data_IF_825288528621
#
_entry.id   IF_825288528621
#
_cell.length_a   1.000
_cell.length_b   1.000
_cell.length_c   1.000
_cell.angle_alpha   90.00
_cell.angle_beta   90.00
_cell.angle_gamma   90.00
#
_symmetry.space_group_name_H-M   'P 1'
#
loop_
_entity.id
_entity.type
_entity.pdbx_description
1 polymer ?
#
# COMPACT_ATOMS: atom_id res chain seq x y z
N UNK A 1 -27.09 -7.17 -32.14
CA UNK A 1 -27.01 -7.85 -30.77
C UNK A 1 -26.42 -6.93 -29.97
N UNK A 2 -26.56 -6.96 -28.79
CA UNK A 2 -25.42 -6.43 -28.06
C UNK A 2 -24.49 -7.73 -27.44
N UNK A 3 -23.42 -7.21 -27.39
CA UNK A 3 -22.41 -8.25 -26.49
C UNK A 3 -22.75 -8.77 -25.52
N UNK A 4 -22.84 -10.03 -24.82
CA UNK A 4 -22.58 -10.34 -23.83
C UNK A 4 -22.12 -9.90 -23.06
N UNK A 5 -22.45 -9.34 -21.64
CA UNK A 5 -21.82 -8.41 -20.56
C UNK A 5 -20.24 -9.63 -20.26
N UNK A 6 -19.23 -8.88 -19.57
CA UNK A 6 -18.18 -9.67 -19.43
C UNK A 6 -18.80 -10.02 -17.20
N UNK A 7 -18.51 -10.83 -17.05
CA UNK A 7 -17.97 -11.54 -16.08
C UNK A 7 -17.68 -10.07 -14.62
N UNK A 8 -16.95 -9.39 -14.90
CA UNK A 8 -16.48 -8.12 -14.23
C UNK A 8 -18.14 -6.85 -14.41
N UNK A 9 -18.54 -6.72 -15.65
CA UNK A 9 -19.26 -5.93 -15.95
C UNK A 9 -20.91 -6.40 -15.09
N UNK A 10 -21.04 -7.97 -14.77
CA UNK A 10 -22.01 -8.08 -14.50
C UNK A 10 -21.94 -8.39 -12.86
N UNK A 11 -20.93 -8.26 -12.32
CA UNK A 11 -20.95 -7.89 -10.65
C UNK A 11 -20.44 -6.86 -10.18
N UNK A 12 -19.97 -6.13 -11.20
CA UNK A 12 -20.22 -4.20 -11.24
C UNK A 12 -21.71 -3.93 -10.63
N UNK A 13 -22.45 -4.73 -12.20
CA UNK A 13 -23.75 -4.27 -12.50
C UNK A 13 -24.81 -4.70 -10.64
N UNK A 14 -24.29 -5.91 -10.15
CA UNK A 14 -25.00 -6.32 -9.20
C UNK A 14 -24.42 -5.18 -7.63
N UNK A 15 -23.05 -5.07 -7.88
CA UNK A 15 -22.62 -3.81 -6.71
C UNK A 15 -23.65 -2.84 -7.11
N UNK A 16 -23.95 -1.82 -8.08
CA UNK A 16 -24.69 -0.75 -8.32
C UNK A 16 -25.46 -0.65 -8.28
N UNK A 17 -26.75 -2.23 -8.54
CA UNK A 17 -27.92 -2.36 -8.08
C UNK A 17 -28.30 -2.48 -6.43
N UNK A 18 -27.72 -2.60 -5.87
CA UNK A 18 -27.39 -3.65 -4.67
C UNK A 18 -27.04 -2.27 -3.77
N UNK A 19 -26.53 -1.48 -3.95
CA UNK A 19 -25.45 -0.17 -2.73
C UNK A 19 -25.64 1.44 -3.58
N UNK A 20 -25.88 2.16 -2.83
CA UNK A 20 -26.02 3.44 -3.45
C UNK A 20 -24.35 3.66 -3.38
N UNK A 21 -24.35 4.80 -3.83
CA UNK A 21 -22.66 5.44 -4.34
C UNK A 21 -22.09 5.65 -2.90
N UNK A 22 -22.87 6.20 -2.07
CA UNK A 22 -22.03 6.76 -0.81
C UNK A 22 -21.88 5.26 0.09
N UNK A 23 -22.92 4.32 0.25
CA UNK A 23 -22.07 2.64 0.42
C UNK A 23 -21.18 2.29 -0.24
N UNK A 24 -20.77 2.32 -1.72
CA UNK A 24 -20.06 2.02 -2.36
C UNK A 24 -19.11 2.58 -1.81
N UNK A 25 -18.74 3.97 -1.93
CA UNK A 25 -17.56 4.82 -1.40
C UNK A 25 -16.99 4.79 -0.28
N UNK A 26 -17.56 4.42 0.65
CA UNK A 26 -17.31 4.45 2.19
C UNK A 26 -17.38 2.88 2.67
N UNK A 27 -18.14 2.32 2.50
CA UNK A 27 -18.18 0.96 3.46
C UNK A 27 -17.70 -0.31 2.90
N UNK A 28 -18.15 -0.42 1.69
CA UNK A 28 -17.59 -1.77 0.38
C UNK A 28 -16.19 -1.25 0.18
N UNK A 29 -15.84 -0.07 0.25
CA UNK A 29 -14.38 0.41 -0.81
C UNK A 29 -13.73 -0.09 0.98
N UNK A 30 -14.12 0.49 2.13
CA UNK A 30 -13.10 0.38 3.74
C UNK A 30 -13.38 -1.67 3.41
N UNK A 31 -14.39 -2.27 3.34
CA UNK A 31 -14.12 -3.49 3.60
C UNK A 31 -13.16 -4.66 2.35
N UNK A 32 -13.32 -3.64 1.31
CA UNK A 32 -12.26 -4.36 0.07
C UNK A 32 -10.98 -4.03 0.46
N UNK A 33 -11.09 -2.38 1.48
CA UNK A 33 -9.60 -2.27 2.03
C UNK A 33 -8.86 -3.28 3.05
N UNK A 34 -9.69 -3.36 3.51
CA UNK A 34 -9.51 -4.16 5.11
C UNK A 34 -9.22 -5.78 4.78
N UNK A 35 -9.85 -6.57 3.98
CA UNK A 35 -10.08 -7.47 3.44
C UNK A 35 -8.79 -7.81 2.35
N UNK A 36 -8.37 -6.87 2.01
CA UNK A 36 -6.77 -6.88 1.18
C UNK A 36 -5.71 -6.83 1.56
N UNK A 37 -5.71 -5.74 2.69
CA UNK A 37 -4.74 -5.94 3.73
C UNK A 37 -4.44 -7.17 4.76
N UNK A 38 -5.41 -6.97 5.32
CA UNK A 38 -5.11 -8.26 6.09
C UNK A 38 -4.58 -9.47 5.53
N UNK A 39 -5.68 -9.94 4.29
CA UNK A 39 -5.54 -11.26 3.88
C UNK A 39 -3.39 -11.34 3.22
N UNK A 40 -2.79 -10.11 2.51
CA UNK A 40 -2.03 -9.81 2.26
C UNK A 40 -0.79 -9.59 2.98
N UNK A 41 -0.93 -9.40 4.68
CA UNK A 41 -0.52 -9.19 5.67
C UNK A 41 0.00 -10.39 6.21
N UNK A 42 -1.21 -11.50 6.44
CA UNK A 42 -1.64 -12.80 6.47
C UNK A 42 -0.11 -13.72 6.94
N UNK A 43 0.59 -14.11 5.59
CA UNK A 43 1.68 -14.91 5.17
C UNK A 43 2.97 -14.42 5.34
N UNK A 44 3.24 -13.17 5.56
CA UNK A 44 4.50 -12.75 6.84
C UNK A 44 4.19 -12.87 8.12
N UNK A 45 2.63 -12.47 8.59
CA UNK A 45 2.52 -12.55 10.07
C UNK A 45 2.59 -14.04 10.41
N UNK A 46 1.85 -15.09 9.44
CA UNK A 46 1.98 -17.49 9.68
C UNK A 46 3.52 -17.78 9.61
N UNK A 47 4.70 -16.67 8.81
CA UNK A 47 6.04 -16.87 8.37
C UNK A 47 6.65 -16.74 9.87
N UNK A 48 6.71 -15.17 10.17
CA UNK A 48 7.01 -14.70 11.91
C UNK A 48 6.62 -15.92 13.27
N UNK A 49 5.33 -15.95 12.19
CA UNK A 49 4.76 -16.73 13.98
C UNK A 49 5.32 -18.73 13.96
N UNK A 50 5.65 -18.73 12.78
CA UNK A 50 5.78 -20.16 12.80
C UNK A 50 7.07 -20.58 12.81
N UNK A 51 8.12 -19.43 12.49
CA UNK A 51 9.25 -19.13 11.64
C UNK A 51 9.89 -19.62 10.74
N UNK A 52 8.45 -20.09 9.80
CA UNK A 52 8.76 -20.24 8.39
C UNK A 52 9.92 -18.90 7.69
N UNK A 53 10.61 -19.94 6.45
CA UNK A 53 11.14 -18.53 5.75
C UNK A 53 12.25 -17.74 6.29
N UNK A 54 13.00 -18.17 7.72
CA UNK A 54 13.85 -17.44 8.27
C UNK A 54 15.11 -16.74 7.71
N UNK A 55 15.58 -17.48 6.51
CA UNK A 55 16.51 -17.24 5.72
C UNK A 55 16.27 -16.29 4.51
N UNK A 56 15.03 -15.89 4.34
CA UNK A 56 15.00 -14.68 3.38
C UNK A 56 14.09 -13.40 4.85
N UNK A 57 14.18 -12.70 6.19
CA UNK A 57 13.92 -12.70 6.66
C UNK A 57 15.06 -11.31 6.79
N UNK A 58 14.52 -9.96 7.11
CA UNK A 58 15.40 -8.94 6.74
C UNK A 58 16.38 -8.96 8.44
N UNK A 59 15.06 -8.85 9.13
CA UNK A 59 14.97 -8.21 10.71
C UNK A 59 16.19 -9.44 11.40
N UNK A 60 17.49 -9.54 12.46
CA UNK A 60 17.70 -10.37 12.86
C UNK A 60 17.25 -10.21 14.19
N UNK A 61 15.97 -9.73 14.33
CA UNK A 61 15.32 -9.58 15.38
C UNK A 61 14.02 -10.40 15.21
N UNK A 62 13.55 -11.37 16.37
CA UNK A 62 12.30 -12.42 16.09
C UNK A 62 11.50 -11.40 16.94
N UNK A 63 10.25 -11.01 16.48
CA UNK A 63 9.31 -10.06 16.95
C UNK A 63 8.10 -11.29 18.20
N UNK A 64 8.30 -11.09 19.48
CA UNK A 64 7.21 -12.01 19.85
C UNK A 64 5.95 -12.11 19.55
N UNK A 65 5.00 -12.95 19.82
CA UNK A 65 3.48 -12.82 19.12
C UNK A 65 2.80 -12.27 20.62
N UNK A 66 3.16 -12.03 21.99
CA UNK A 66 2.66 -10.62 22.09
C UNK A 66 2.76 -9.51 22.12
N UNK A 67 3.86 -9.07 21.01
CA UNK A 67 4.03 -7.74 20.21
C UNK A 67 2.80 -7.90 19.25
N UNK A 68 3.06 -9.01 18.40
CA UNK A 68 2.50 -9.07 17.14
C UNK A 68 0.86 -8.85 17.74
N UNK A 69 0.31 -9.69 18.82
CA UNK A 69 -0.73 -9.62 18.48
C UNK A 69 -1.69 -7.87 19.11
N UNK A 70 -0.51 -7.18 20.42
CA UNK A 70 -0.61 -5.87 20.07
C UNK A 70 -0.55 -5.21 19.00
N UNK A 71 0.16 -5.35 18.06
CA UNK A 71 0.49 -4.57 16.87
C UNK A 71 -0.93 -4.30 16.10
N UNK A 72 -1.68 -5.97 15.43
CA UNK A 72 -2.80 -6.09 14.64
C UNK A 72 -4.13 -5.32 15.46
N UNK A 73 -4.23 -5.33 17.04
CA UNK A 73 -5.15 -4.74 17.54
C UNK A 73 -4.86 -3.36 17.44
N UNK A 74 -4.03 -2.50 17.65
CA UNK A 74 -3.94 -1.54 17.33
C UNK A 74 -4.27 -1.04 15.93
N UNK A 75 -3.58 -1.99 14.84
CA UNK A 75 -4.24 -1.81 13.53
C UNK A 75 -5.55 -1.55 13.67
N UNK A 76 -5.90 -3.06 13.68
CA UNK A 76 -7.45 -3.00 13.72
C UNK A 76 -8.24 -1.59 14.44
N UNK A 77 -7.81 -1.09 15.33
CA UNK A 77 -8.68 0.28 16.09
C UNK A 77 -8.24 1.52 15.33
N UNK A 78 -7.61 1.59 14.21
CA UNK A 78 -6.85 2.38 13.79
C UNK A 78 -8.11 2.51 12.34
N UNK A 79 -8.05 1.21 11.93
CA UNK A 79 -8.26 1.05 10.61
C UNK A 79 -9.77 1.26 10.96
N UNK A 80 -10.62 1.13 12.03
CA UNK A 80 -12.01 1.31 12.41
C UNK A 80 -12.52 2.62 13.03
N UNK A 81 -11.48 3.17 14.07
CA UNK A 81 -11.54 4.66 14.75
C UNK A 81 -11.44 5.44 14.20
N UNK A 82 -10.32 5.58 12.83
CA UNK A 82 -9.84 6.22 12.08
C UNK A 82 -9.94 6.49 10.79
N UNK A 83 -9.89 5.30 10.03
CA UNK A 83 -9.93 5.56 8.39
C UNK A 83 -11.20 5.07 7.97
N UNK A 84 -11.80 4.20 8.38
CA UNK A 84 -13.82 4.63 8.23
C UNK A 84 -14.46 5.67 8.37
N UNK A 85 -14.45 6.56 9.28
CA UNK A 85 -14.65 7.82 9.76
C UNK A 85 -14.07 9.12 8.88
N UNK A 86 -12.53 9.09 8.11
CA UNK A 86 -12.29 9.69 7.54
C UNK A 86 -12.91 9.55 5.83
N UNK A 87 -12.91 8.23 5.85
CA UNK A 87 -13.57 7.58 4.43
C UNK A 87 -15.10 8.29 4.03
N UNK A 88 -16.10 8.39 5.74
CA UNK A 88 -17.45 8.45 5.56
C UNK A 88 -17.26 10.16 5.38
N UNK A 89 -16.45 11.50 6.19
CA UNK A 89 -16.26 12.13 6.15
C UNK A 89 -15.98 13.08 5.06
N UNK A 90 -15.16 12.52 4.07
CA UNK A 90 -14.15 13.06 2.82
C UNK A 90 -15.49 12.74 1.80
N UNK A 91 -16.16 11.74 1.46
CA UNK A 91 -17.55 11.54 0.33
C UNK A 91 -17.76 12.82 0.07
N UNK A 92 -18.51 13.45 0.68
CA UNK A 92 -18.83 14.74 -0.03
C UNK A 92 -17.87 15.88 -0.85
N UNK A 93 -16.36 16.20 -0.58
CA UNK A 93 -16.01 16.08 -1.19
C UNK A 93 -15.13 15.63 -2.28
N UNK A 94 -14.99 14.11 -2.99
CA UNK A 94 -14.97 13.21 -3.66
C UNK A 94 -16.39 13.41 -4.33
N UNK A 95 -17.51 13.44 -4.08
CA UNK A 95 -18.73 13.75 -5.38
C UNK A 95 -18.26 14.86 -5.79
N UNK A 96 -18.00 15.88 -4.93
CA UNK A 96 -17.98 17.53 -5.66
C UNK A 96 -17.11 17.55 -6.85
N UNK A 97 -15.56 16.57 -6.38
CA UNK A 97 -14.88 16.47 -7.82
C UNK A 97 -15.12 15.29 -8.36
N UNK A 98 -16.41 14.98 -8.41
CA UNK A 98 -16.71 14.10 -9.66
C UNK A 98 -16.75 12.76 -9.97
N UNK A 99 -16.69 12.32 -8.40
CA UNK A 99 -16.69 11.00 -8.58
C UNK A 99 -17.95 9.84 -8.94
N UNK A 100 -18.45 8.79 -9.75
CA UNK A 100 -19.26 8.12 -10.45
C UNK A 100 -18.76 6.84 -10.23
N UNK A 101 -19.96 5.64 -10.21
CA UNK A 101 -20.44 4.55 -9.66
C UNK A 101 -20.88 4.07 -11.13
N UNK A 102 -21.62 4.68 -11.82
CA UNK A 102 -22.40 4.52 -12.78
C UNK A 102 -21.52 3.17 -14.28
N UNK A 103 -22.15 2.90 -14.80
CA UNK A 103 -21.80 1.94 -16.14
C UNK A 103 -21.96 3.13 -17.21
N UNK A 104 -20.61 2.95 -18.27
CA UNK A 104 -20.02 1.86 -18.61
C UNK A 104 -18.65 2.10 -17.78
N UNK A 105 -18.06 0.92 -17.64
CA UNK A 105 -16.38 0.65 -16.99
C UNK A 105 -15.81 1.76 -18.27
N UNK A 106 -14.67 2.40 -17.51
CA UNK A 106 -13.78 3.27 -18.26
C UNK A 106 -12.56 2.51 -19.52
N UNK A 107 -13.04 2.73 -20.59
CA UNK A 107 -11.76 2.01 -21.48
C UNK A 107 -10.47 2.51 -21.31
N UNK A 108 -9.66 1.56 -21.04
CA UNK A 108 -7.95 1.81 -20.65
C UNK A 108 -7.27 3.61 -21.18
N UNK A 109 -7.08 4.92 -20.34
CA UNK A 109 -6.57 5.51 -20.48
C UNK A 109 -6.17 5.76 -18.81
N UNK A 110 -4.74 6.03 -18.44
CA UNK A 110 -4.35 5.59 -17.18
C UNK A 110 -4.47 7.07 -16.43
N UNK A 111 -4.74 6.90 -15.05
CA UNK A 111 -4.50 7.50 -13.91
C UNK A 111 -5.04 7.27 -12.62
N UNK A 112 -4.72 7.07 -11.07
CA UNK A 112 -5.40 6.72 -10.30
C UNK A 112 -4.87 6.88 -8.46
N UNK A 113 -5.90 6.39 -7.93
CA UNK A 113 -6.03 6.66 -6.46
C UNK A 113 -6.64 5.67 -5.68
N UNK A 114 -6.56 5.20 -4.25
CA UNK A 114 -5.22 5.39 -3.73
C UNK A 114 -5.39 5.75 -2.06
N UNK A 115 -6.18 5.32 -1.49
CA UNK A 115 -6.37 5.84 0.13
C UNK A 115 -6.19 4.95 1.17
N UNK A 116 -5.04 4.21 1.53
CA UNK A 116 -4.45 3.77 2.64
C UNK A 116 -3.20 3.01 2.66
N UNK A 117 -2.22 3.73 3.53
CA UNK A 117 -0.84 2.98 3.55
C UNK A 117 -0.85 3.27 5.17
N UNK A 118 -1.19 2.58 6.44
CA UNK A 118 -0.84 3.55 7.60
C UNK A 118 0.38 3.14 8.47
N UNK A 119 0.06 4.55 9.18
CA UNK A 119 1.15 4.65 10.68
C UNK A 119 1.89 5.63 10.56
N UNK A 120 1.52 7.34 10.16
CA UNK A 120 2.50 8.13 10.34
C UNK A 120 1.82 9.00 10.92
N UNK A 121 2.73 10.26 11.37
CA UNK A 121 2.12 11.54 12.13
C UNK A 121 0.82 12.28 11.41
N UNK A 122 -0.09 12.62 11.92
CA UNK A 122 -1.16 13.54 11.16
C UNK A 122 -0.70 14.44 10.21
N UNK A 123 0.56 15.57 10.18
CA UNK A 123 0.65 16.22 8.90
C UNK A 123 1.28 15.43 8.19
N UNK A 124 2.15 14.33 7.83
CA UNK A 124 2.51 13.05 7.30
C UNK A 124 1.74 12.41 6.83
N UNK A 125 0.35 12.44 7.17
CA UNK A 125 -0.74 11.80 6.51
C UNK A 125 -1.13 12.73 5.60
N UNK A 126 -1.31 14.27 5.91
CA UNK A 126 -1.88 15.25 5.05
C UNK A 126 -0.76 15.64 3.90
N UNK A 127 0.45 15.38 4.11
CA UNK A 127 1.46 15.83 3.09
C UNK A 127 1.44 14.51 2.24
N UNK A 128 1.70 13.36 2.39
CA UNK A 128 1.95 12.00 1.65
C UNK A 128 0.40 12.22 0.92
N UNK A 129 -0.83 12.24 1.42
CA UNK A 129 -1.83 12.16 1.36
C UNK A 129 -2.22 13.09 0.24
N UNK A 130 -1.85 14.64 -0.03
CA UNK A 130 -1.97 15.26 -0.50
C UNK A 130 -0.91 15.37 -2.09
N UNK A 131 0.15 14.86 -1.63
CA UNK A 131 0.96 14.36 -3.19
C UNK A 131 0.09 13.47 -4.24
N UNK A 132 -0.40 12.36 -3.14
CA UNK A 132 -1.01 11.13 -3.87
C UNK A 132 -2.59 11.23 -4.20
N UNK A 133 -3.45 12.37 -3.93
CA UNK A 133 -4.40 12.72 -4.11
C UNK A 133 -4.71 13.89 -5.30
N UNK A 134 -3.66 14.43 -5.42
CA UNK A 134 -3.77 15.82 -6.24
C UNK A 134 -3.68 15.70 -7.84
N UNK A 135 -2.91 14.75 -7.84
CA UNK A 135 -2.82 14.10 -9.50
C UNK A 135 -3.75 13.20 -10.22
N UNK A 136 -4.70 12.50 -9.28
CA UNK A 136 -5.74 11.73 -9.60
C UNK A 136 -6.78 12.69 -9.61
N UNK A 137 -7.03 13.39 -8.65
CA UNK A 137 -8.66 14.61 -8.45
C UNK A 137 -8.38 15.75 -9.29
N UNK A 138 -7.68 15.76 -10.43
CA UNK A 138 -7.62 16.35 -11.27
C UNK A 138 -8.20 15.84 -12.75
N UNK A 139 -8.29 14.40 -12.63
CA UNK A 139 -8.77 13.70 -13.53
C UNK A 139 -10.33 13.31 -13.44
N UNK A 140 -11.05 13.19 -12.52
CA UNK A 140 -12.25 12.82 -12.36
C UNK A 140 -12.69 11.46 -12.53
N UNK A 141 -12.11 10.43 -11.77
CA UNK A 141 -11.94 8.55 -11.85
C UNK A 141 -13.56 7.99 -11.65
N UNK A 142 -13.54 7.05 -12.35
CA UNK A 142 -14.80 6.07 -11.63
C UNK A 142 -14.01 5.34 -10.59
N UNK A 143 -14.69 4.86 -9.84
CA UNK A 143 -14.85 4.26 -8.53
C UNK A 143 -14.05 3.01 -8.56
N UNK A 144 -14.30 1.75 -9.54
CA UNK A 144 -13.93 0.60 -9.90
C UNK A 144 -12.47 0.67 -10.57
N UNK A 145 -12.06 1.93 -11.21
CA UNK A 145 -10.70 2.28 -11.51
C UNK A 145 -9.83 2.51 -9.97
N UNK A 146 -10.20 3.22 -9.27
CA UNK A 146 -9.89 3.55 -7.66
C UNK A 146 -9.61 2.31 -6.46
N UNK A 147 -10.89 1.43 -6.40
CA UNK A 147 -10.49 0.29 -6.18
C UNK A 147 -9.43 -0.35 -6.46
N UNK A 148 -8.84 -0.76 -8.22
CA UNK A 148 -8.50 -2.12 -8.46
C UNK A 148 -6.85 -1.20 -8.70
N UNK A 149 -6.69 0.29 -8.02
CA UNK A 149 -5.43 0.84 -7.63
C UNK A 149 -4.92 1.02 -6.09
N UNK A 150 -6.62 1.44 -5.53
CA UNK A 150 -6.38 1.04 -3.96
C UNK A 150 -5.45 -0.41 -3.88
N UNK A 151 -6.47 -1.64 -4.37
CA UNK A 151 -5.18 -2.86 -4.08
C UNK A 151 -4.13 -2.72 -4.59
N UNK A 152 -3.52 -2.48 -5.72
CA UNK A 152 -1.78 -2.02 -5.81
C UNK A 152 -1.50 -1.67 -4.58
N UNK A 153 -1.83 -0.09 -4.34
CA UNK A 153 -1.02 0.35 -3.07
C UNK A 153 -0.86 -0.69 -2.04
N UNK A 154 -2.30 -0.79 -1.98
CA UNK A 154 -2.41 -1.78 -0.25
C UNK A 154 -0.88 -2.94 -0.61
N UNK A 155 -1.08 -3.62 -1.83
CA UNK A 155 -0.37 -4.50 -2.15
C UNK A 155 1.14 -3.93 -2.21
N UNK A 156 1.49 -2.95 -2.82
CA UNK A 156 2.99 -2.81 -2.39
C UNK A 156 3.01 -1.92 -1.03
N UNK A 157 2.55 -1.88 -0.05
CA UNK A 157 2.85 -0.78 1.04
C UNK A 157 3.00 -2.06 2.08
N UNK A 158 2.39 -3.64 1.51
CA UNK A 158 2.32 -4.88 2.80
C UNK A 158 3.61 -5.31 1.92
N UNK A 159 4.33 -5.53 0.77
CA UNK A 159 5.35 -6.07 0.21
C UNK A 159 6.90 -5.37 0.91
N UNK A 160 6.22 -3.30 0.73
CA UNK A 160 7.88 -2.69 1.71
C UNK A 160 7.26 -3.27 2.67
N UNK A 161 6.50 -3.52 3.61
CA UNK A 161 6.34 -3.72 5.44
C UNK A 161 6.48 -5.08 5.76
N UNK A 162 6.93 -5.87 4.34
CA UNK A 162 6.78 -7.36 5.12
C UNK A 162 7.77 -7.70 6.02
N UNK A 163 9.21 -7.43 5.73
CA UNK A 163 10.34 -7.89 6.56
C UNK A 163 10.60 -9.09 5.79
N UNK A 164 10.61 -9.70 4.81
CA UNK A 164 10.61 -10.54 3.76
C UNK A 164 11.78 -10.12 2.74
N UNK A 165 12.42 -10.74 2.07
CA UNK A 165 13.28 -10.30 0.76
C UNK A 165 13.02 -11.90 -0.12
N UNK A 166 12.21 -12.30 -0.83
CA UNK A 166 12.17 -13.33 -2.02
C UNK A 166 13.08 -12.88 -2.81
N UNK A 167 13.78 -14.27 -3.59
CA UNK A 167 14.12 -14.28 -4.84
C UNK A 167 12.76 -13.86 -6.03
N UNK A 168 11.66 -13.66 -5.71
CA UNK A 168 10.62 -13.46 -6.70
C UNK A 168 10.19 -11.86 -5.79
N UNK A 169 10.65 -11.44 -5.12
CA UNK A 169 10.18 -9.84 -4.62
C UNK A 169 9.65 -9.12 -5.83
N UNK A 170 8.59 -8.05 -5.87
CA UNK A 170 9.10 -7.25 -7.06
C UNK A 170 10.09 -6.36 -7.45
N UNK A 171 11.17 -6.09 -6.32
CA UNK A 171 12.19 -5.27 -6.31
C UNK A 171 13.39 -5.71 -6.99
N UNK A 172 13.55 -7.34 -7.31
CA UNK A 172 14.50 -7.84 -8.03
C UNK A 172 13.94 -7.67 -9.63
N UNK A 173 12.52 -6.91 -9.99
CA UNK A 173 12.50 -6.90 -11.55
C UNK A 173 12.17 -5.95 -12.08
N UNK A 174 11.77 -5.03 -10.76
CA UNK A 174 11.12 -3.34 -10.58
C UNK A 174 12.37 -2.54 -10.49
N UNK A 175 13.19 -2.20 -11.37
CA UNK A 175 14.43 -1.15 -11.23
C UNK A 175 13.93 0.33 -10.28
N UNK A 176 13.06 0.38 -10.15
CA UNK A 176 12.21 1.86 -9.82
C UNK A 176 12.27 1.48 -8.05
N UNK A 177 11.80 0.29 -8.02
CA UNK A 177 10.38 0.23 -6.83
C UNK A 177 11.60 -0.66 -5.48
N UNK A 178 11.76 0.27 -4.46
CA UNK A 178 12.77 -0.16 -3.12
C UNK A 178 12.58 -1.50 -2.55
N UNK A 179 11.48 -1.94 -2.79
CA UNK A 179 10.73 -2.93 -1.53
C UNK A 179 11.21 -3.22 -0.50
N UNK A 180 10.78 -4.59 0.35
CA UNK A 180 10.80 -4.37 1.92
C UNK A 180 12.40 -4.32 2.22
N UNK A 181 13.76 -4.22 1.76
CA UNK A 181 14.88 -4.18 1.97
C UNK A 181 15.35 -3.13 2.00
N UNK A 182 15.07 -2.05 0.99
CA UNK A 182 14.89 -0.47 0.84
C UNK A 182 14.34 0.09 2.14
N UNK A 183 12.93 -0.23 2.32
CA UNK A 183 12.06 0.33 3.03
C UNK A 183 12.28 -0.16 4.93
N UNK A 184 13.07 -1.15 4.86
CA UNK A 184 13.54 -1.67 6.44
C UNK A 184 14.67 -0.42 6.61
N UNK A 185 15.50 -0.46 5.61
CA UNK A 185 16.80 0.41 5.74
C UNK A 185 16.30 1.80 6.59
N UNK A 186 15.34 2.11 5.65
CA UNK A 186 14.62 3.41 6.23
C UNK A 186 13.92 3.65 7.98
N UNK A 187 13.12 2.75 8.25
CA UNK A 187 12.79 2.47 9.24
C UNK A 187 13.94 1.78 10.45
N UNK A 188 15.21 1.14 10.13
CA UNK A 188 16.30 1.12 10.77
C UNK A 188 17.08 2.07 11.54
N UNK A 189 16.89 3.30 10.33
CA UNK A 189 17.70 4.42 11.00
C UNK A 189 17.25 5.58 11.01
N UNK A 190 16.04 5.30 11.03
CA UNK A 190 14.57 6.96 10.95
C UNK A 190 15.18 7.63 12.41
N UNK A 191 15.27 7.01 13.75
CA UNK A 191 15.97 7.73 14.94
C UNK A 191 17.35 8.16 14.84
N UNK A 192 18.07 7.89 14.31
CA UNK A 192 19.46 8.17 14.21
C UNK A 192 20.29 8.89 12.86
N UNK A 193 19.59 8.69 11.68
CA UNK A 193 19.66 9.08 10.42
C UNK A 193 18.74 9.10 9.62
N UNK A 194 17.95 10.39 8.63
CA UNK A 194 17.22 10.46 8.05
C UNK A 194 17.68 10.44 6.42
N UNK A 195 16.67 9.49 6.00
CA UNK A 195 16.79 9.62 4.33
C UNK A 195 15.99 8.29 3.66
N UNK A 196 16.16 7.33 2.49
CA UNK A 196 15.25 6.29 1.84
C UNK A 196 14.10 6.78 1.51
N UNK A 197 13.66 8.29 1.48
CA UNK A 197 11.97 8.32 1.23
C UNK A 197 11.21 7.71 0.44
N UNK A 198 11.42 7.75 -0.18
CA UNK A 198 10.51 7.19 -1.49
C UNK A 198 10.09 5.25 -1.54
N UNK A 199 9.31 5.18 -1.80
CA UNK A 199 8.99 3.35 -1.54
C UNK A 199 8.91 3.00 -3.44
N UNK A 200 8.43 3.76 -4.09
CA UNK A 200 7.87 3.51 -5.87
C UNK A 200 9.08 4.13 -6.60
N UNK A 201 9.61 5.31 -6.33
CA UNK A 201 10.97 6.07 -7.63
C UNK A 201 12.19 6.50 -6.62
N UNK A 202 12.72 5.33 -6.01
CA UNK A 202 13.96 5.20 -5.28
C UNK A 202 14.96 6.14 -5.96
N UNK A 203 15.04 6.81 -7.41
CA UNK A 203 15.37 7.36 -8.26
C UNK A 203 15.67 9.30 -7.77
N UNK A 204 14.35 8.84 -7.02
CA UNK A 204 14.39 10.39 -6.50
C UNK A 204 15.47 10.59 -5.48
N UNK A 205 15.35 9.22 -4.29
CA UNK A 205 16.42 9.28 -3.39
C UNK A 205 18.36 9.78 -4.13
N UNK A 206 17.83 8.68 -4.76
CA UNK A 206 19.50 8.77 -5.42
C UNK A 206 19.50 10.44 -5.99
N UNK A 207 18.34 10.35 -6.52
CA UNK A 207 18.65 12.69 -7.36
C UNK A 207 19.13 13.24 -6.23
N UNK A 208 18.61 13.42 -5.28
CA UNK A 208 18.97 13.97 -3.97
C UNK A 208 19.31 13.56 -3.06
N UNK A 209 20.34 12.73 -3.46
CA UNK A 209 21.67 12.20 -2.53
C UNK A 209 21.15 11.32 -1.34
N UNK A 210 20.03 10.82 -1.01
CA UNK A 210 19.22 10.78 0.42
C UNK A 210 19.19 9.15 0.20
N UNK A 211 19.82 8.44 -0.43
CA UNK A 211 20.11 6.56 -0.14
C UNK A 211 21.67 6.58 -0.47
N UNK A 212 22.37 7.36 -0.42
CA UNK A 212 23.92 7.33 -0.01
C UNK A 212 24.25 6.39 0.99
N UNK A 213 23.76 6.77 2.49
CA UNK A 213 24.35 5.52 3.23
C UNK A 213 23.44 3.50 3.35
N UNK A 214 22.52 3.98 2.72
CA UNK A 214 22.02 2.80 2.30
C UNK A 214 22.60 1.74 1.41
N UNK A 215 23.45 2.54 0.37
CA UNK A 215 24.31 2.05 -0.61
C UNK A 215 25.93 1.75 -0.37
N UNK A 216 25.80 2.22 0.39
CA UNK A 216 27.24 2.31 1.41
C UNK A 216 27.52 1.07 2.83
N UNK A 217 25.92 0.87 2.98
CA UNK A 217 25.44 -0.49 3.86
C UNK A 217 25.84 -1.68 3.04
N UNK A 218 25.04 -1.52 1.88
CA UNK A 218 24.76 -2.75 0.75
C UNK A 218 26.37 -3.02 0.02
N UNK A 219 27.12 -1.82 -0.15
CA UNK A 219 28.15 -2.55 -0.61
C UNK A 219 29.23 -3.29 0.71
N UNK A 220 29.08 -2.91 1.84
CA UNK A 220 29.62 -3.61 2.69
C UNK A 220 29.37 -5.11 2.99
N UNK A 221 27.91 -5.33 2.87
CA UNK A 221 26.89 -6.14 3.29
C UNK A 221 27.75 -7.48 2.04
N UNK A 222 27.42 -6.75 1.22
CA UNK A 222 28.43 -7.77 -0.34
C UNK A 222 29.75 -7.75 0.14
N UNK A 223 30.30 -6.88 0.46
CA UNK A 223 32.51 -7.44 0.59
C UNK A 223 31.99 -8.23 1.73
N UNK A 224 31.39 -8.33 2.84
CA UNK A 224 31.08 -9.26 4.24
C UNK A 224 31.28 -10.47 3.82
N UNK A 225 29.93 -10.91 2.60
CA UNK A 225 29.30 -11.99 2.14
C UNK A 225 29.45 -12.74 1.39
N UNK A 226 30.69 -12.16 0.60
CA UNK A 226 31.87 -13.02 -0.20
C UNK A 226 33.05 -13.37 0.41
N UNK A 227 33.03 -13.04 1.46
CA UNK A 227 34.85 -13.93 2.59
C UNK A 227 34.19 -14.91 3.39
N UNK A 228 33.03 -15.79 3.14
CA UNK A 228 32.04 -16.69 3.73
C UNK A 228 32.04 -18.07 2.43
#
# INVERSE_FOLDING_TARGET
>A
MAAPMSAIDSAWQLLIANFTEFQLATVVTFLLHETVFFLSGLPSLLFERFGLFAKYKIQKKSNTSAYQNRCVLRLILYHVCVNLPVMIFSYPAFKFMGLRSSLPLPHWYATPFGLTSEYAHPAEILFLGFATVVGPALTGPHLFTLWLWMVLRVLETVEAHSGYHFPWSPSNFLPLYGGSDFHDYHHRVLYTKSGNYASTFVYMDWLFGTDKDYRKAKTIEEKEGKNL
#
